data_IF_789207727489
#
_entry.id   IF_789207727489
#
_cell.length_a   1.000
_cell.length_b   1.000
_cell.length_c   1.000
_cell.angle_alpha   90.00
_cell.angle_beta   90.00
_cell.angle_gamma   90.00
#
_symmetry.space_group_name_H-M   'P 1'
#
loop_
_entity.id
_entity.type
_entity.pdbx_description
1 polymer ?
#
# COMPACT_ATOMS: atom_id res chain seq x y z
N UNK A 1 25.98 32.92 -37.07
CA UNK A 1 26.91 33.81 -36.27
C UNK A 1 26.08 34.95 -35.95
N UNK A 2 25.29 34.73 -34.69
CA UNK A 2 24.66 35.92 -33.59
C UNK A 2 24.50 35.69 -32.20
N UNK A 3 25.40 35.17 -31.55
CA UNK A 3 25.68 35.72 -30.34
C UNK A 3 24.15 34.95 -29.54
N UNK A 4 24.28 33.70 -28.80
CA UNK A 4 24.54 33.18 -27.59
C UNK A 4 23.76 34.28 -26.64
N UNK A 5 23.28 34.56 -25.95
CA UNK A 5 22.56 35.78 -25.11
C UNK A 5 21.94 34.92 -23.90
N UNK A 6 22.30 34.61 -22.69
CA UNK A 6 21.82 34.10 -21.42
C UNK A 6 20.80 34.93 -20.90
N UNK A 7 19.77 33.91 -20.96
CA UNK A 7 18.65 34.59 -19.84
C UNK A 7 17.71 33.26 -19.27
N UNK A 8 18.44 32.75 -18.31
CA UNK A 8 17.77 32.03 -17.38
C UNK A 8 17.16 33.26 -15.97
N UNK A 9 16.12 32.87 -15.61
CA UNK A 9 15.50 32.46 -15.17
C UNK A 9 13.47 32.38 -15.45
N UNK A 10 12.78 31.63 -14.87
CA UNK A 10 12.60 31.60 -13.48
C UNK A 10 11.25 29.84 -13.66
N UNK A 11 12.03 29.06 -13.18
CA UNK A 11 10.47 27.85 -13.31
C UNK A 11 9.62 28.33 -12.14
N UNK A 12 8.63 28.01 -13.11
CA UNK A 12 6.89 28.08 -12.03
C UNK A 12 6.21 26.84 -12.40
N UNK A 13 6.94 25.72 -11.27
CA UNK A 13 6.18 24.53 -11.29
C UNK A 13 5.40 24.41 -11.28
N UNK A 14 5.11 23.17 -12.52
CA UNK A 14 4.21 22.20 -12.45
C UNK A 14 3.02 21.71 -10.83
N UNK A 15 1.87 21.60 -11.34
CA UNK A 15 0.24 20.96 -10.76
C UNK A 15 1.14 19.93 -9.93
N UNK A 16 0.93 20.42 -8.54
CA UNK A 16 0.98 19.73 -7.38
C UNK A 16 -0.35 18.57 -7.60
N UNK A 17 -0.05 17.70 -8.21
CA UNK A 17 -1.15 16.44 -7.84
C UNK A 17 -1.07 15.61 -6.58
N UNK A 18 -2.01 16.04 -5.48
CA UNK A 18 -1.69 15.33 -4.19
C UNK A 18 -2.44 14.21 -4.68
N UNK A 19 -1.61 12.91 -4.81
CA UNK A 19 -2.07 11.39 -4.84
C UNK A 19 -2.69 11.10 -3.43
N UNK A 20 -3.31 11.20 -2.95
CA UNK A 20 -3.88 10.91 -1.65
C UNK A 20 -3.87 9.36 -1.56
N UNK A 21 -3.29 8.41 -1.87
CA UNK A 21 -2.85 7.10 -1.79
C UNK A 21 -2.59 6.39 -0.01
N UNK A 22 -3.76 7.17 0.66
CA UNK A 22 -4.14 6.16 2.02
C UNK A 22 -4.33 5.05 1.75
N UNK A 23 -2.75 4.85 1.99
CA UNK A 23 -2.90 3.15 2.10
C UNK A 23 -3.96 2.13 3.45
N UNK A 24 -4.88 1.49 3.10
CA UNK A 24 -6.19 1.83 3.67
C UNK A 24 -5.86 0.68 4.08
N UNK A 25 -4.95 0.60 5.75
CA UNK A 25 -4.99 -0.35 6.82
C UNK A 25 -6.52 -1.27 6.89
N UNK A 26 -6.50 -2.34 6.64
CA UNK A 26 -7.47 -3.08 7.12
C UNK A 26 -8.35 -3.04 8.29
N UNK A 27 -9.51 -2.77 8.29
CA UNK A 27 -10.69 -2.74 9.56
C UNK A 27 -9.89 -3.44 10.65
N UNK A 28 -10.58 -3.41 11.76
CA UNK A 28 -10.30 -4.59 12.83
C UNK A 28 -11.54 -5.89 12.41
N UNK A 29 -11.96 -6.23 12.07
CA UNK A 29 -13.07 -6.98 11.94
C UNK A 29 -12.33 -7.75 10.53
N UNK A 30 -11.57 -7.29 9.65
CA UNK A 30 -10.48 -7.44 8.60
C UNK A 30 -9.67 -8.37 9.32
N UNK A 31 -9.03 -7.70 10.26
CA UNK A 31 -7.66 -8.32 10.63
C UNK A 31 -8.06 -9.70 11.62
N UNK A 32 -9.14 -9.41 12.15
CA UNK A 32 -9.30 -10.75 12.57
C UNK A 32 -10.35 -11.70 12.11
N UNK A 33 -10.46 -11.52 10.19
CA UNK A 33 -10.95 -12.43 9.47
C UNK A 33 -9.37 -12.79 8.94
N UNK A 34 -8.47 -11.96 8.93
CA UNK A 34 -6.90 -12.85 8.34
C UNK A 34 -5.69 -13.22 9.50
N UNK A 35 -6.33 -13.34 10.75
CA UNK A 35 -5.41 -13.82 12.22
C UNK A 35 -5.29 -15.12 12.45
N UNK A 36 -6.10 -15.57 12.01
CA UNK A 36 -5.57 -16.95 11.37
C UNK A 36 -4.08 -17.43 10.48
N UNK A 37 -4.25 -17.03 9.19
CA UNK A 37 -3.51 -16.63 8.08
C UNK A 37 -2.12 -15.75 8.34
N UNK A 38 -2.60 -14.82 9.03
CA UNK A 38 -1.12 -13.83 9.89
C UNK A 38 -0.87 -14.56 10.83
N UNK A 39 -1.17 -14.98 11.79
CA UNK A 39 -0.04 -16.38 12.32
C UNK A 39 0.37 -17.31 12.11
N UNK A 40 -0.45 -17.65 11.05
CA UNK A 40 0.67 -18.88 10.09
C UNK A 40 1.19 -18.41 8.65
N UNK A 41 1.28 -17.74 8.27
CA UNK A 41 2.23 -17.18 7.20
C UNK A 41 3.20 -16.08 7.70
N UNK A 42 2.77 -14.72 8.47
CA UNK A 42 3.51 -13.73 8.89
C UNK A 42 3.67 -13.68 10.36
N UNK A 43 3.95 -14.51 10.94
CA UNK A 43 4.25 -15.21 12.08
C UNK A 43 4.77 -13.80 13.29
N UNK A 44 6.36 -13.55 12.50
CA UNK A 44 7.39 -12.82 12.67
C UNK A 44 7.14 -11.66 12.60
N UNK A 45 6.14 -11.33 12.05
CA UNK A 45 5.38 -9.76 11.74
C UNK A 45 4.48 -9.29 12.32
N UNK A 46 3.67 -10.68 13.26
CA UNK A 46 3.09 -9.91 14.43
C UNK A 46 2.92 -8.71 15.40
N UNK A 47 2.29 -7.64 15.53
CA UNK A 47 2.74 -6.57 16.55
C UNK A 47 3.21 -5.24 15.26
N UNK A 48 3.20 -5.65 14.01
CA UNK A 48 3.23 -4.60 12.91
C UNK A 48 2.16 -4.88 12.03
N UNK A 49 1.10 -4.34 12.22
CA UNK A 49 0.20 -4.22 11.16
C UNK A 49 0.13 -4.02 9.90
N UNK A 50 1.28 -2.88 9.16
CA UNK A 50 1.34 -2.39 7.84
C UNK A 50 2.34 -3.99 7.88
N UNK A 51 2.85 -4.35 8.54
CA UNK A 51 4.12 -5.50 7.87
C UNK A 51 3.28 -6.84 7.69
N UNK A 52 2.29 -7.17 8.14
CA UNK A 52 1.07 -8.28 8.88
C UNK A 52 0.27 -8.16 7.01
N UNK A 53 0.24 -6.86 6.82
CA UNK A 53 -0.27 -6.35 5.63
C UNK A 53 -0.01 -6.78 4.43
N UNK A 54 1.29 -6.27 4.49
CA UNK A 54 1.63 -6.82 2.93
C UNK A 54 2.45 -7.89 2.92
N UNK A 55 3.03 -9.01 4.29
CA UNK A 55 2.59 -10.33 3.99
C UNK A 55 1.49 -11.12 3.47
N UNK A 56 0.51 -10.49 4.34
CA UNK A 56 -0.40 -11.35 3.72
C UNK A 56 -1.01 -11.07 2.31
N UNK A 57 -1.14 -9.89 1.67
CA UNK A 57 -0.69 -9.54 0.04
C UNK A 57 0.16 -10.71 -0.58
N UNK A 58 1.02 -10.76 -0.04
CA UNK A 58 2.07 -11.52 -0.83
C UNK A 58 1.67 -12.67 -0.66
N UNK A 59 0.92 -13.44 -0.22
CA UNK A 59 0.39 -14.81 0.60
C UNK A 59 -0.76 -14.89 -0.04
N UNK A 60 -1.55 -13.88 -0.61
CA UNK A 60 -2.94 -14.22 -1.09
C UNK A 60 -3.61 -15.51 -1.67
N UNK A 61 -3.06 -16.08 -2.41
CA UNK A 61 -3.33 -16.98 -3.65
C UNK A 61 -3.34 -18.93 -2.07
N UNK A 62 -2.59 -18.36 -0.82
CA UNK A 62 -2.70 -19.36 0.39
C UNK A 62 -3.47 -18.80 1.24
N UNK A 63 -3.95 -17.75 1.61
CA UNK A 63 -5.04 -17.52 2.65
C UNK A 63 -6.46 -18.52 2.78
N UNK A 64 -6.53 -18.11 3.35
CA UNK A 64 -8.21 -18.20 3.81
C UNK A 64 -9.21 -17.88 3.00
N UNK A 65 -9.94 -18.61 2.60
CA UNK A 65 -11.32 -18.43 1.71
C UNK A 65 -11.62 -16.78 2.52
N UNK A 66 -11.99 -16.87 4.21
CA UNK A 66 -12.48 -15.46 4.46
C UNK A 66 -11.40 -14.55 4.45
N UNK A 67 -9.97 -14.57 4.56
CA UNK A 67 -9.74 -13.82 4.07
C UNK A 67 -9.09 -13.03 3.10
N UNK A 68 -9.35 -13.92 1.42
CA UNK A 68 -9.55 -13.41 0.66
C UNK A 68 -10.77 -13.14 0.05
N UNK A 69 -11.74 -13.19 1.11
CA UNK A 69 -12.85 -12.35 0.53
C UNK A 69 -12.55 -10.83 1.31
N UNK A 70 -12.29 -10.50 2.33
CA UNK A 70 -11.58 -9.41 2.66
C UNK A 70 -10.82 -8.71 1.50
N UNK A 71 -9.36 -9.31 0.86
CA UNK A 71 -8.61 -8.73 0.12
C UNK A 71 -9.60 -8.43 -0.99
N UNK A 72 -11.14 -9.48 -1.45
CA UNK A 72 -11.70 -8.64 -3.15
C UNK A 72 -12.71 -8.00 -2.85
N UNK A 73 -13.28 -7.61 -1.54
CA UNK A 73 -14.32 -6.52 -1.23
C UNK A 73 -13.81 -5.35 -1.27
N UNK A 74 -12.36 -4.99 -0.51
CA UNK A 74 -12.10 -3.84 -0.49
C UNK A 74 -10.39 -3.37 -1.15
N UNK A 75 -10.20 -4.52 -1.91
CA UNK A 75 -8.85 -4.14 -2.92
C UNK A 75 -7.62 -4.27 -1.85
N UNK A 76 -7.91 -4.42 -0.92
CA UNK A 76 -6.30 -4.71 -0.08
C UNK A 76 -5.66 -5.61 -0.90
#
# INVERSE_FOLDING_TARGET
MRRMLLIVPLMLTSTYCFAQGAQHMGTPQEQKACSRDASRFCRQLLGDDMAVQQCLQQHRAKLSQKCQKVFQSHGM
#
